data_IF_188966619131
#
_entry.id   IF_188966619131
#
_cell.length_a   1.000
_cell.length_b   1.000
_cell.length_c   1.000
_cell.angle_alpha   90.00
_cell.angle_beta   90.00
_cell.angle_gamma   90.00
#
_symmetry.space_group_name_H-M   'P 1'
#
loop_
_entity.id
_entity.type
_entity.pdbx_description
1 polymer ?
#
# COMPACT_ATOMS: atom_id res chain seq x y z
N UNK A 1 34.72 -0.95 1.79
CA UNK A 1 33.65 -0.66 2.95
C UNK A 1 33.28 -1.44 3.99
N UNK A 2 32.92 -1.34 4.48
CA UNK A 2 32.34 -2.58 6.04
C UNK A 2 31.11 -1.91 6.29
N UNK A 3 29.98 -3.04 6.96
CA UNK A 3 28.79 -2.75 7.91
C UNK A 3 28.97 -3.91 8.89
N UNK A 4 28.44 -3.50 9.95
CA UNK A 4 28.52 -4.39 11.23
C UNK A 4 26.83 -4.90 11.46
N UNK A 5 26.68 -5.91 11.55
CA UNK A 5 24.92 -6.40 11.71
C UNK A 5 25.34 -7.66 12.11
N UNK A 6 23.81 -8.26 12.23
CA UNK A 6 23.49 -9.46 12.28
C UNK A 6 23.57 -10.49 10.95
N UNK A 7 24.66 -11.52 11.25
CA UNK A 7 24.70 -12.44 9.82
C UNK A 7 24.43 -13.66 10.17
N UNK A 8 23.42 -14.43 9.56
CA UNK A 8 22.96 -15.66 10.07
C UNK A 8 23.56 -16.86 8.90
N UNK A 9 23.91 -17.63 9.38
CA UNK A 9 24.60 -18.99 8.94
C UNK A 9 23.42 -20.05 9.58
N UNK A 10 23.80 -21.28 8.93
CA UNK A 10 23.25 -22.68 9.50
C UNK A 10 23.47 -22.86 11.06
N UNK A 11 24.80 -21.97 11.62
CA UNK A 11 24.70 -22.64 13.13
C UNK A 11 24.17 -21.47 13.70
N UNK A 12 23.68 -20.53 13.29
CA UNK A 12 22.33 -19.40 13.97
C UNK A 12 23.69 -17.96 13.41
N UNK A 13 22.75 -17.00 14.39
CA UNK A 13 22.54 -15.80 14.14
C UNK A 13 23.97 -15.41 14.49
N UNK A 14 25.08 -13.98 14.40
CA UNK A 14 26.39 -13.55 14.62
C UNK A 14 26.22 -12.34 14.34
N UNK A 15 26.81 -11.37 15.37
CA UNK A 15 26.79 -10.03 14.84
C UNK A 15 28.12 -10.18 14.58
N UNK A 16 28.88 -9.51 13.38
CA UNK A 16 30.06 -9.43 12.87
C UNK A 16 30.16 -8.17 12.33
N UNK A 17 31.29 -7.44 11.93
CA UNK A 17 31.57 -6.52 10.88
C UNK A 17 31.76 -7.52 9.61
N UNK A 18 31.56 -6.90 8.37
CA UNK A 18 31.01 -7.56 6.89
C UNK A 18 31.76 -6.85 5.50
N UNK A 19 32.26 -7.01 4.69
CA UNK A 19 31.95 -6.00 3.62
C UNK A 19 30.61 -5.59 3.03
N UNK A 20 30.47 -4.13 2.95
CA UNK A 20 29.12 -3.43 2.30
C UNK A 20 28.55 -4.49 1.02
N UNK A 21 27.65 -5.05 1.56
CA UNK A 21 26.95 -5.74 0.11
C UNK A 21 26.77 -4.85 -1.30
N UNK A 22 26.57 -5.95 -2.03
CA UNK A 22 26.01 -5.00 -3.22
C UNK A 22 24.57 -4.57 -3.44
N UNK A 23 23.84 -5.42 -2.94
CA UNK A 23 22.61 -4.88 -2.86
C UNK A 23 21.47 -5.14 -1.49
N UNK A 24 20.92 -3.80 -1.33
CA UNK A 24 20.27 -3.95 0.23
C UNK A 24 18.79 -4.00 -0.40
N UNK A 25 18.41 -4.75 0.45
CA UNK A 25 16.96 -4.58 0.81
C UNK A 25 16.40 -3.72 1.95
N UNK A 26 16.11 -2.30 1.35
CA UNK A 26 15.38 -1.44 2.42
C UNK A 26 14.22 -1.50 2.70
N UNK A 27 13.60 -2.41 4.41
CA UNK A 27 13.01 -2.17 4.82
C UNK A 27 12.16 -0.89 6.32
N UNK A 28 13.25 -0.32 5.96
CA UNK A 28 12.94 0.68 7.07
C UNK A 28 11.93 1.55 6.77
N UNK A 29 11.11 2.17 8.21
CA UNK A 29 10.01 3.00 7.91
C UNK A 29 10.60 4.16 8.91
N UNK A 30 10.36 5.41 8.84
CA UNK A 30 10.54 6.21 7.65
C UNK A 30 11.86 5.63 6.62
N UNK A 31 11.31 5.96 5.17
CA UNK A 31 13.13 5.46 4.58
C UNK A 31 13.76 6.51 5.07
N UNK A 32 15.38 6.68 5.35
CA UNK A 32 16.68 7.18 5.15
C UNK A 32 17.21 7.93 3.70
N UNK A 33 16.24 8.61 3.31
CA UNK A 33 17.38 9.07 1.73
C UNK A 33 18.20 9.57 1.65
N UNK A 34 18.90 10.14 3.13
CA UNK A 34 19.90 10.29 2.76
C UNK A 34 21.45 9.12 3.05
N UNK A 35 21.13 8.52 3.82
CA UNK A 35 21.60 7.23 3.69
C UNK A 35 21.68 6.71 2.38
N UNK A 36 20.14 6.43 1.79
CA UNK A 36 20.04 5.90 0.36
C UNK A 36 20.68 6.46 -0.59
N UNK A 37 20.61 7.74 -0.69
CA UNK A 37 21.54 8.35 -1.50
C UNK A 37 23.22 8.46 -0.91
N UNK A 38 23.67 8.42 0.04
CA UNK A 38 25.01 8.07 0.05
C UNK A 38 25.38 6.57 -0.46
N UNK A 39 24.76 5.50 -0.52
CA UNK A 39 24.64 4.06 -0.66
C UNK A 39 24.89 4.11 -2.37
N UNK A 40 23.77 4.49 -2.71
CA UNK A 40 23.48 4.56 -4.35
C UNK A 40 24.64 5.58 -4.69
N UNK A 41 25.28 6.80 -4.55
CA UNK A 41 26.40 7.44 -5.06
C UNK A 41 27.67 6.59 -4.68
N UNK A 42 27.89 5.58 -4.25
CA UNK A 42 29.08 4.85 -4.27
C UNK A 42 30.08 4.22 -5.72
N UNK A 43 30.94 4.27 -5.63
CA UNK A 43 31.62 3.18 -6.85
C UNK A 43 31.93 1.98 -6.49
N UNK A 44 31.57 0.79 -6.54
CA UNK A 44 30.68 0.97 -7.69
C UNK A 44 29.07 1.12 -6.90
N UNK A 45 28.43 1.57 -7.65
CA UNK A 45 27.16 1.72 -6.74
C UNK A 45 26.43 0.67 -6.19
N UNK A 46 25.81 0.89 -5.18
CA UNK A 46 25.18 -0.64 -4.42
C UNK A 46 23.30 -0.06 -5.09
N UNK A 47 23.31 -1.56 -5.11
CA UNK A 47 21.78 -1.58 -5.80
C UNK A 47 20.70 -1.66 -4.74
N UNK A 48 19.77 0.01 -3.87
CA UNK A 48 18.74 -0.44 -2.85
C UNK A 48 17.77 -0.45 -3.49
N UNK A 49 16.96 -1.59 -3.30
CA UNK A 49 15.83 -2.33 -3.31
C UNK A 49 14.68 -1.16 -2.70
N UNK A 50 13.60 -0.89 -3.09
CA UNK A 50 12.89 -0.06 -2.53
C UNK A 50 13.47 1.15 -1.57
N UNK A 51 14.02 1.25 -2.46
CA UNK A 51 14.30 3.23 -2.16
C UNK A 51 13.61 4.48 -1.26
N UNK A 52 12.29 4.18 -1.69
CA UNK A 52 11.02 4.75 -1.39
C UNK A 52 10.44 3.77 -0.36
N UNK A 53 10.06 3.72 0.67
CA UNK A 53 9.38 2.50 1.81
C UNK A 53 8.02 3.76 1.76
N UNK A 54 7.78 4.67 1.98
CA UNK A 54 6.57 5.53 2.18
C UNK A 54 6.26 6.63 1.38
N UNK A 55 4.90 6.09 0.74
CA UNK A 55 4.22 6.57 -0.53
C UNK A 55 3.69 7.49 0.25
N UNK A 56 3.71 9.16 -0.55
CA UNK A 56 2.85 10.03 -0.50
C UNK A 56 1.84 9.88 -1.69
N UNK A 57 0.57 9.64 -0.77
CA UNK A 57 -0.91 9.31 -1.53
C UNK A 57 -1.26 10.67 -3.15
N UNK A 58 -0.69 11.56 -2.85
CA UNK A 58 -1.05 12.95 -3.84
C UNK A 58 0.04 12.82 -4.87
N UNK A 59 1.44 12.06 -4.44
CA UNK A 59 2.17 12.01 -5.37
C UNK A 59 2.09 10.62 -6.39
N UNK A 60 1.43 9.52 -5.63
CA UNK A 60 1.24 8.38 -6.51
C UNK A 60 -0.15 8.64 -6.77
N UNK A 61 -1.53 9.61 -6.70
CA UNK A 61 -2.66 9.64 -7.19
C UNK A 61 -2.48 10.03 -8.42
N UNK A 62 -1.26 11.23 -8.81
CA UNK A 62 -1.06 12.19 -9.76
C UNK A 62 -0.06 11.27 -10.70
N UNK A 63 0.76 10.47 -10.55
CA UNK A 63 1.76 9.47 -11.33
C UNK A 63 0.34 8.46 -11.94
N UNK A 64 -0.55 7.74 -11.49
CA UNK A 64 -1.37 7.28 -11.68
C UNK A 64 -2.64 8.08 -12.77
N UNK A 65 -2.97 8.91 -12.40
CA UNK A 65 -3.85 9.58 -12.97
C UNK A 65 -3.54 9.75 -14.59
N UNK A 66 -2.08 10.22 -15.01
CA UNK A 66 -1.93 10.52 -16.03
C UNK A 66 -1.54 9.19 -16.74
N UNK A 67 -2.37 8.19 -16.53
CA UNK A 67 -2.44 6.81 -17.04
C UNK A 67 -3.53 6.22 -17.30
N UNK A 68 -3.85 4.95 -17.81
CA UNK A 68 -4.91 4.42 -18.03
C UNK A 68 -5.59 4.25 -16.53
N UNK A 69 -4.59 4.04 -15.68
CA UNK A 69 -5.18 3.58 -14.42
C UNK A 69 -5.78 4.37 -13.70
N UNK A 70 -6.25 5.97 -14.18
CA UNK A 70 -7.17 7.07 -13.82
C UNK A 70 -8.46 6.32 -13.90
N UNK A 71 -9.12 5.27 -14.65
CA UNK A 71 -10.71 5.03 -14.20
C UNK A 71 -10.85 4.31 -13.26
N UNK A 72 -9.45 3.82 -12.65
CA UNK A 72 -9.34 3.03 -11.36
C UNK A 72 -9.25 3.75 -9.98
N UNK A 73 -9.03 5.17 -10.41
CA UNK A 73 -8.75 5.92 -9.30
C UNK A 73 -10.04 6.70 -8.73
N UNK A 74 -10.45 6.52 -7.40
CA UNK A 74 -11.37 7.53 -6.86
C UNK A 74 -10.93 9.11 -7.26
N UNK A 75 -11.64 9.89 -7.54
CA UNK A 75 -11.75 11.61 -7.50
C UNK A 75 -10.79 11.60 -6.00
N UNK A 76 -10.04 12.54 -6.15
CA UNK A 76 -9.20 12.94 -5.27
C UNK A 76 -8.34 14.33 -5.79
N UNK A 77 -8.27 15.15 -4.48
CA UNK A 77 -7.58 16.57 -4.35
C UNK A 77 -6.37 16.73 -3.43
N UNK A 78 -6.05 18.02 -3.50
CA UNK A 78 -5.27 18.77 -2.59
C UNK A 78 -5.91 19.35 -1.70
N UNK A 79 -5.55 19.05 -0.04
CA UNK A 79 -6.86 19.74 0.68
C UNK A 79 -6.46 20.85 0.93
N UNK A 80 -7.25 21.61 1.18
CA UNK A 80 -7.35 23.34 1.42
C UNK A 80 -9.00 23.18 1.55
N UNK A 81 -9.47 24.72 2.49
CA UNK A 81 -11.01 25.11 2.97
C UNK A 81 -11.55 25.24 1.55
N UNK A 82 -11.75 25.60 0.50
CA UNK A 82 -12.25 25.68 -0.40
C UNK A 82 -12.75 24.51 -1.34
N UNK A 83 -11.41 23.71 -1.40
CA UNK A 83 -11.54 22.40 -2.09
C UNK A 83 -12.30 21.38 -0.95
N UNK A 84 -12.23 21.26 0.00
CA UNK A 84 -13.38 20.82 1.29
C UNK A 84 -14.37 20.73 0.93
N UNK A 85 -15.07 22.24 0.57
CA UNK A 85 -16.30 22.80 0.40
C UNK A 85 -17.01 22.11 -0.53
N UNK A 86 -15.88 22.34 -1.54
CA UNK A 86 -16.35 22.19 -3.01
C UNK A 86 -16.59 20.14 -3.31
N UNK A 87 -15.71 19.37 -2.74
CA UNK A 87 -15.65 18.18 -2.28
C UNK A 87 -16.90 17.48 -1.98
N UNK A 88 -17.42 18.51 -0.87
CA UNK A 88 -18.47 17.96 -0.18
C UNK A 88 -19.92 18.53 -0.82
N UNK A 89 -19.50 19.51 -1.78
CA UNK A 89 -20.86 19.49 -2.42
C UNK A 89 -21.41 18.64 -3.53
N UNK A 90 -19.78 18.68 -4.14
CA UNK A 90 -19.67 17.53 -5.20
C UNK A 90 -20.10 15.85 -5.20
N UNK A 91 -19.47 15.49 -3.93
CA UNK A 91 -19.59 13.96 -4.01
C UNK A 91 -20.46 13.74 -2.49
N UNK A 92 -20.74 14.57 -2.10
CA UNK A 92 -22.26 14.32 -0.85
C UNK A 92 -21.29 13.70 0.36
N UNK A 93 -20.24 12.73 -0.13
CA UNK A 93 -19.79 11.47 1.17
C UNK A 93 -18.04 11.78 0.64
N UNK A 94 -17.24 11.98 1.35
CA UNK A 94 -16.06 12.09 0.88
C UNK A 94 -14.38 11.32 2.54
N UNK A 95 -13.62 11.68 1.88
CA UNK A 95 -12.99 11.11 2.81
C UNK A 95 -11.63 11.98 2.87
N UNK A 96 -10.97 12.32 4.35
CA UNK A 96 -9.58 13.01 4.56
C UNK A 96 -8.82 12.19 4.92
N UNK A 97 -7.63 12.42 4.56
CA UNK A 97 -6.36 11.30 4.82
C UNK A 97 -5.51 11.77 5.26
N UNK A 98 -4.08 11.71 5.54
CA UNK A 98 -2.58 12.69 5.31
C UNK A 98 -1.77 11.59 4.48
N UNK A 99 -1.60 12.93 3.65
CA UNK A 99 -0.72 12.16 2.58
C UNK A 99 0.55 10.98 3.17
N UNK A 100 0.96 11.33 3.97
CA UNK A 100 2.21 10.33 4.58
C UNK A 100 1.30 9.90 5.98
N UNK A 101 0.64 8.81 6.05
CA UNK A 101 0.28 7.93 6.99
C UNK A 101 0.01 6.22 6.60
N UNK A 102 0.12 5.93 7.61
CA UNK A 102 -0.48 4.57 7.64
C UNK A 102 -1.68 3.87 8.60
N UNK A 103 -2.01 2.73 8.62
CA UNK A 103 -2.83 1.81 9.38
C UNK A 103 -4.31 2.53 9.45
N UNK A 104 -4.59 3.50 8.82
CA UNK A 104 -5.68 4.54 8.97
C UNK A 104 -6.03 5.64 9.77
N UNK A 105 -4.69 6.23 10.55
CA UNK A 105 -4.67 6.88 11.38
C UNK A 105 -4.35 8.22 10.22
N UNK A 106 -5.52 9.32 11.26
CA UNK A 106 -5.66 10.65 10.80
C UNK A 106 -6.98 10.59 9.62
N UNK A 107 -7.66 9.62 9.52
CA UNK A 107 -8.64 9.37 8.90
C UNK A 107 -9.57 9.74 9.42
N UNK A 108 -10.62 10.68 8.50
CA UNK A 108 -11.98 11.08 8.49
C UNK A 108 -13.16 11.11 7.41
N UNK A 109 -14.13 10.11 7.44
CA UNK A 109 -15.35 10.78 6.77
C UNK A 109 -16.21 11.46 6.73
N UNK A 110 -16.52 12.00 5.92
CA UNK A 110 -17.43 13.12 6.25
C UNK A 110 -18.36 12.79 5.43
N UNK A 111 -20.03 12.95 5.46
CA UNK A 111 -21.27 12.89 4.73
C UNK A 111 -21.77 13.59 4.63
N UNK A 112 -22.40 14.21 4.00
CA UNK A 112 -23.17 15.37 4.07
C UNK A 112 -25.17 14.81 4.12
N UNK A 113 -25.66 14.96 4.62
CA UNK A 113 -26.88 14.42 5.58
C UNK A 113 -28.37 15.55 5.25
N UNK A 114 -29.29 15.09 4.47
CA UNK A 114 -30.35 16.06 5.00
C UNK A 114 -30.79 16.99 5.84
N UNK A 115 -31.13 18.21 5.95
CA UNK A 115 -31.35 19.34 7.13
C UNK A 115 -30.38 19.88 7.23
N UNK A 116 -29.32 20.05 6.26
CA UNK A 116 -28.18 20.61 6.23
C UNK A 116 -27.06 20.54 7.57
N UNK A 117 -27.17 18.94 7.40
CA UNK A 117 -26.10 18.18 9.08
C UNK A 117 -24.77 17.67 7.97
N UNK A 118 -24.22 17.32 9.00
CA UNK A 118 -22.80 16.88 8.37
C UNK A 118 -22.65 15.63 9.86
N UNK A 119 -22.54 14.33 8.61
CA UNK A 119 -21.81 13.43 9.67
C UNK A 119 -20.12 13.07 9.63
N UNK A 120 -19.78 13.40 11.09
CA UNK A 120 -18.13 13.13 10.62
C UNK A 120 -18.20 11.57 11.26
N UNK A 121 -17.41 10.66 10.15
CA UNK A 121 -17.08 9.74 11.04
C UNK A 121 -15.22 10.08 11.19
N UNK A 122 -14.63 9.80 12.17
CA UNK A 122 -13.32 9.14 12.55
C UNK A 122 -12.64 7.59 11.86
N UNK A 123 -11.77 7.51 11.60
CA UNK A 123 -11.45 6.08 11.83
C UNK A 123 -11.47 5.17 13.15
N UNK A 124 -11.45 6.10 14.18
CA UNK A 124 -12.33 5.79 15.15
C UNK A 124 -11.97 6.66 16.20
N UNK A 125 -13.13 7.30 16.69
CA UNK A 125 -14.23 6.69 17.72
C UNK A 125 -15.45 6.59 17.37
N UNK A 126 -16.66 7.35 18.07
CA UNK A 126 -17.62 7.17 17.49
C UNK A 126 -18.25 8.22 16.19
N UNK A 127 -18.86 8.13 15.67
CA UNK A 127 -19.52 9.13 14.57
C UNK A 127 -20.42 10.16 15.21
N UNK A 128 -20.62 11.61 14.90
CA UNK A 128 -21.51 12.41 15.10
C UNK A 128 -21.57 12.73 14.26
N UNK A 129 -23.10 13.69 14.87
CA UNK A 129 -23.80 14.39 13.06
C UNK A 129 -24.11 15.88 13.87
N UNK A 130 -23.51 16.51 13.28
CA UNK A 130 -23.39 18.24 13.49
C UNK A 130 -23.99 18.72 12.54
N UNK A 131 -24.62 20.17 13.03
CA UNK A 131 -24.98 20.97 11.54
C UNK A 131 -24.15 21.35 10.93
N UNK A 132 -24.46 21.50 9.58
CA UNK A 132 -23.38 21.98 8.65
C UNK A 132 -23.41 23.55 8.73
N UNK A 133 -22.19 24.13 9.18
CA UNK A 133 -21.53 25.31 9.84
C UNK A 133 -20.10 25.75 9.30
N UNK A 134 -20.38 27.05 8.58
CA UNK A 134 -18.69 27.17 8.87
C UNK A 134 -17.83 26.97 10.08
N UNK A 135 -18.45 27.40 11.01
CA UNK A 135 -17.89 26.79 12.08
C UNK A 135 -17.52 25.91 12.65
N UNK A 136 -18.59 24.45 11.89
CA UNK A 136 -17.83 23.30 11.86
C UNK A 136 -16.55 22.89 11.77
N UNK A 137 -16.97 23.43 9.98
CA UNK A 137 -15.66 22.82 8.96
C UNK A 137 -14.59 24.12 9.34
N UNK A 138 -14.56 24.88 10.03
CA UNK A 138 -13.37 26.12 10.29
C UNK A 138 -12.37 24.94 11.54
N UNK A 139 -13.24 24.49 12.28
CA UNK A 139 -12.95 23.21 13.48
C UNK A 139 -12.52 22.05 12.83
N UNK A 140 -13.07 21.87 11.83
CA UNK A 140 -12.70 20.55 11.22
C UNK A 140 -10.95 21.05 10.48
N UNK A 141 -10.89 22.28 9.84
CA UNK A 141 -9.76 22.92 9.21
C UNK A 141 -8.20 22.88 10.13
N UNK A 142 -8.94 23.40 11.60
CA UNK A 142 -7.88 23.37 12.68
C UNK A 142 -7.41 22.67 12.98
N UNK A 143 -8.11 21.63 13.20
CA UNK A 143 -7.63 19.85 13.39
C UNK A 143 -6.88 19.28 12.55
N UNK A 144 -6.98 19.92 11.18
CA UNK A 144 -6.06 19.04 9.94
C UNK A 144 -4.78 19.69 9.74
N UNK A 145 -4.77 21.49 10.20
CA UNK A 145 -3.45 22.11 10.20
C UNK A 145 -2.28 21.35 10.06
N UNK A 146 -2.10 20.37 11.42
CA UNK A 146 -0.72 20.46 11.89
C UNK A 146 -0.34 18.91 10.65
N UNK A 147 -0.99 18.58 9.50
CA UNK A 147 -1.14 17.61 8.30
C UNK A 147 -1.17 17.93 7.41
N UNK A 148 -0.18 17.45 6.30
CA UNK A 148 -0.65 17.71 4.60
C UNK A 148 -1.56 16.68 4.53
N UNK A 149 -2.72 16.83 4.26
CA UNK A 149 -4.37 16.25 3.87
C UNK A 149 -4.07 16.06 2.59
N UNK A 150 -4.89 15.13 1.61
CA UNK A 150 -5.89 15.34 0.75
C UNK A 150 -7.69 14.25 1.45
N UNK A 151 -8.02 14.91 0.01
CA UNK A 151 -9.23 14.88 0.04
C UNK A 151 -9.97 13.77 -0.96
N UNK A 152 -10.85 13.13 -0.83
CA UNK A 152 -10.83 11.98 -1.74
C UNK A 152 -12.65 11.44 -1.79
N UNK A 153 -13.27 11.32 -2.91
CA UNK A 153 -14.25 11.05 -3.01
C UNK A 153 -14.52 9.55 -2.38
N UNK A 154 -16.15 9.76 -1.50
CA UNK A 154 -15.68 7.99 -1.06
C UNK A 154 -16.68 7.15 -1.72
N UNK A 155 -15.69 5.61 -2.30
CA UNK A 155 -16.28 4.87 -3.12
C UNK A 155 -17.28 3.94 -1.75
N UNK A 156 -18.50 3.64 -2.41
CA UNK A 156 -19.40 2.31 -1.57
C UNK A 156 -19.03 1.20 -2.06
N UNK A 157 -18.13 0.74 -1.50
CA UNK A 157 -17.21 -0.68 -1.36
C UNK A 157 -18.37 -2.00 -1.04
N UNK A 158 -18.30 -3.19 -2.22
CA UNK A 158 -19.31 -4.47 -1.83
C UNK A 158 -19.31 -4.65 -0.49
N UNK A 159 -20.06 -5.66 0.29
CA UNK A 159 -19.71 -6.01 1.44
C UNK A 159 -20.22 -7.05 1.35
N UNK A 160 -19.64 -8.18 2.33
CA UNK A 160 -19.34 -9.84 2.74
C UNK A 160 -20.35 -9.58 4.12
N UNK A 161 -21.87 -10.45 4.13
CA UNK A 161 -22.09 -10.09 5.90
C UNK A 161 -22.41 -9.06 6.58
N UNK A 162 -22.41 -7.50 6.03
CA UNK A 162 -22.55 -6.41 5.75
C UNK A 162 -21.37 -5.99 6.46
N UNK A 163 -20.65 -6.75 6.16
CA UNK A 163 -19.20 -6.18 6.21
C UNK A 163 -18.33 -5.67 5.58
N UNK A 164 -17.70 -4.22 5.04
CA UNK A 164 -16.62 -4.11 4.19
C UNK A 164 -15.35 -5.09 3.81
N UNK A 165 -14.69 -5.07 2.88
CA UNK A 165 -13.78 -5.62 2.30
C UNK A 165 -12.98 -4.89 1.16
N UNK A 166 -11.83 -5.40 0.91
CA UNK A 166 -10.81 -5.35 0.23
C UNK A 166 -9.37 -6.59 0.10
N UNK A 167 -9.23 -5.93 -1.57
CA UNK A 167 -8.12 -7.11 -1.93
C UNK A 167 -6.59 -6.62 -2.02
N UNK A 168 -5.90 -7.24 -1.46
CA UNK A 168 -4.45 -6.63 -1.36
C UNK A 168 -3.89 -7.35 -2.38
N UNK A 169 -3.32 -6.97 -3.14
CA UNK A 169 -2.38 -7.66 -3.97
C UNK A 169 -1.13 -7.59 -3.42
N UNK A 170 0.06 -8.30 -2.96
CA UNK A 170 1.20 -7.95 -2.64
C UNK A 170 1.98 -8.45 -4.19
N UNK A 171 2.37 -7.41 -5.00
CA UNK A 171 3.56 -7.37 -5.96
C UNK A 171 4.78 -7.39 -5.77
N UNK A 172 5.81 -8.42 -6.18
CA UNK A 172 6.72 -8.48 -5.74
C UNK A 172 7.81 -9.02 -7.06
N UNK A 173 9.09 -8.53 -7.54
CA UNK A 173 9.69 -8.85 -8.56
C UNK A 173 9.95 -10.26 -7.85
N UNK A 174 10.30 -11.05 -9.15
CA UNK A 174 10.49 -12.58 -8.80
C UNK A 174 12.30 -12.60 -9.19
N UNK A 175 12.66 -14.01 -9.48
CA UNK A 175 13.93 -14.12 -9.54
C UNK A 175 14.77 -13.82 -11.03
N UNK A 176 14.17 -13.44 -11.57
CA UNK A 176 14.13 -13.34 -13.01
C UNK A 176 14.30 -11.34 -13.17
N UNK A 177 13.47 -10.81 -12.10
CA UNK A 177 13.48 -9.45 -12.15
C UNK A 177 12.16 -8.78 -12.81
N UNK A 178 11.04 -10.01 -13.08
CA UNK A 178 9.75 -9.53 -13.48
C UNK A 178 8.87 -9.26 -12.40
N UNK A 179 7.72 -8.24 -12.58
CA UNK A 179 7.12 -8.44 -12.03
C UNK A 179 5.54 -9.20 -11.97
N UNK A 180 5.47 -9.74 -11.13
CA UNK A 180 4.04 -10.67 -10.32
C UNK A 180 3.79 -10.33 -9.10
N UNK A 181 2.60 -10.59 -9.26
CA UNK A 181 1.64 -10.73 -7.98
C UNK A 181 1.90 -12.35 -7.52
N UNK A 182 2.71 -12.09 -6.01
CA UNK A 182 2.92 -13.16 -5.53
C UNK A 182 1.93 -13.78 -4.26
N UNK A 183 1.07 -12.47 -3.82
CA UNK A 183 -0.03 -13.17 -2.71
C UNK A 183 -1.25 -12.17 -3.29
N UNK A 184 -2.39 -12.51 -3.01
CA UNK A 184 -3.73 -11.89 -3.41
C UNK A 184 -4.81 -12.13 -2.20
N UNK A 185 -4.49 -11.20 -1.04
CA UNK A 185 -5.57 -11.51 -0.31
C UNK A 185 -6.50 -10.70 0.01
N UNK A 186 -7.73 -11.28 0.89
CA UNK A 186 -9.12 -10.23 1.12
C UNK A 186 -8.50 -9.90 3.19
N UNK A 187 -9.18 -8.81 3.26
CA UNK A 187 -9.39 -8.09 4.43
C UNK A 187 -10.88 -7.65 4.69
N UNK A 188 -11.20 -8.38 5.31
CA UNK A 188 -12.70 -8.42 6.45
C UNK A 188 -12.40 -7.43 7.09
N UNK A 189 -13.25 -6.35 6.85
CA UNK A 189 -13.21 -5.09 8.43
C UNK A 189 -14.19 -5.29 9.43
N UNK A 190 -13.84 -5.24 10.64
CA UNK A 190 -14.67 -4.93 11.80
C UNK A 190 -16.14 -4.94 11.82
N UNK A 191 -17.28 -5.04 12.01
CA UNK A 191 -18.67 -4.46 12.01
C UNK A 191 -18.62 -2.90 12.07
N UNK A 192 -19.48 -2.09 11.47
CA UNK A 192 -19.22 -0.65 11.45
C UNK A 192 -17.97 -0.01 10.64
N UNK A 193 -17.08 -1.06 10.70
CA UNK A 193 -15.78 0.25 10.09
C UNK A 193 -15.80 0.16 9.11
N UNK A 194 -15.49 1.41 8.17
CA UNK A 194 -15.55 1.56 7.06
C UNK A 194 -14.01 1.67 5.99
N UNK A 195 -13.57 1.58 6.63
CA UNK A 195 -11.82 0.92 6.47
C UNK A 195 -12.00 -0.74 6.68
N UNK A 196 -10.54 -0.91 5.35
CA UNK A 196 -10.22 -2.46 5.88
C UNK A 196 -8.81 -2.61 7.12
N UNK A 197 -8.05 -1.63 7.04
CA UNK A 197 -7.06 -1.46 8.10
C UNK A 197 -7.81 -2.14 9.72
N UNK A 198 -8.73 -2.09 9.57
CA UNK A 198 -9.33 -2.68 11.12
C UNK A 198 -10.10 -3.59 10.86
N UNK A 199 -9.48 -4.66 10.76
CA UNK A 199 -10.25 -6.06 9.76
C UNK A 199 -10.43 -7.22 11.10
N UNK A 200 -11.49 -8.07 11.00
CA UNK A 200 -11.45 -9.09 12.04
C UNK A 200 -11.33 -10.55 11.49
N UNK A 201 -11.00 -10.59 9.81
CA UNK A 201 -10.42 -11.74 9.06
C UNK A 201 -9.62 -11.19 7.89
N UNK A 202 -9.05 -11.92 7.76
CA UNK A 202 -7.64 -12.24 6.46
C UNK A 202 -8.06 -13.45 6.13
N UNK A 203 -8.43 -13.69 4.71
CA UNK A 203 -8.31 -14.53 3.82
C UNK A 203 -7.63 -14.82 2.32
N UNK A 204 -7.85 -16.17 1.78
CA UNK A 204 -7.01 -15.42 0.34
C UNK A 204 -8.73 -14.98 -0.30
N UNK A 205 -8.07 -14.23 -1.50
CA UNK A 205 -8.98 -13.38 -2.03
C UNK A 205 -10.22 -13.91 -3.57
N UNK A 206 -9.27 -15.15 -3.70
CA UNK A 206 -10.31 -16.32 -4.30
C UNK A 206 -11.25 -16.80 -3.60
N UNK A 207 -11.03 -17.25 -2.41
CA UNK A 207 -11.83 -18.24 -1.39
C UNK A 207 -13.18 -17.04 -0.88
N UNK A 208 -13.05 -15.93 -0.44
CA UNK A 208 -13.79 -14.96 0.07
C UNK A 208 -14.96 -14.55 -1.76
N UNK A 209 -14.42 -14.19 -2.59
CA UNK A 209 -15.11 -14.14 -4.00
C UNK A 209 -16.09 -15.79 -4.49
N UNK A 210 -15.34 -16.62 -4.39
CA UNK A 210 -16.12 -17.77 -4.36
C UNK A 210 -17.30 -17.96 -3.67
N UNK A 211 -16.87 -17.66 -2.19
CA UNK A 211 -18.04 -17.78 -0.76
C UNK A 211 -19.10 -16.85 -1.25
N UNK A 212 -18.84 -15.66 -1.67
CA UNK A 212 -20.09 -14.76 -1.86
C UNK A 212 -20.78 -14.16 -3.27
N UNK A 213 -20.06 -15.38 -4.14
CA UNK A 213 -20.49 -15.35 -5.79
C UNK A 213 -20.49 -14.57 -6.48
N UNK A 214 -19.50 -13.61 -5.87
CA UNK A 214 -18.46 -12.51 -7.27
C UNK A 214 -18.43 -13.67 -8.22
N UNK A 215 -17.64 -12.54 -9.73
CA UNK A 215 -17.43 -13.19 -10.98
C UNK A 215 -15.62 -13.34 -10.38
N UNK A 216 -15.58 -14.39 -9.61
CA UNK A 216 -14.25 -14.67 -9.41
C UNK A 216 -12.71 -14.33 -10.13
N UNK A 217 -13.41 -15.29 -11.51
CA UNK A 217 -11.77 -15.13 -12.21
C UNK A 217 -11.63 -13.94 -13.05
N UNK A 218 -12.90 -12.80 -13.40
CA UNK A 218 -12.37 -11.94 -13.77
C UNK A 218 -12.17 -10.90 -12.72
N UNK A 219 -12.43 -10.62 -11.66
CA UNK A 219 -11.91 -9.72 -10.60
C UNK A 219 -10.42 -10.43 -10.26
N UNK A 220 -10.19 -11.49 -9.92
CA UNK A 220 -8.76 -11.87 -10.09
C UNK A 220 -7.84 -11.38 -11.31
N UNK A 221 -8.05 -11.74 -12.54
CA UNK A 221 -7.43 -11.43 -13.52
C UNK A 221 -7.15 -9.84 -13.93
N UNK A 222 -8.33 -9.48 -13.92
CA UNK A 222 -7.96 -7.49 -13.63
C UNK A 222 -7.74 -6.68 -12.53
N UNK A 223 -7.40 -7.44 -11.21
CA UNK A 223 -7.06 -7.34 -9.69
C UNK A 223 -5.40 -7.77 -10.04
N UNK A 224 -5.14 -8.72 -10.81
CA UNK A 224 -3.52 -8.92 -10.83
C UNK A 224 -3.10 -7.53 -12.79
N UNK A 225 -3.91 -8.00 -13.18
CA UNK A 225 -3.28 -6.43 -14.24
C UNK A 225 -2.84 -5.13 -13.62
N UNK A 226 -3.53 -4.55 -13.04
CA UNK A 226 -3.68 -3.42 -12.57
C UNK A 226 -2.89 -3.04 -11.08
N UNK A 227 -2.28 -4.20 -10.66
CA UNK A 227 -1.52 -3.93 -9.66
C UNK A 227 0.11 -4.17 -10.40
N UNK A 228 0.01 -5.15 -10.95
CA UNK A 228 1.50 -5.35 -11.77
C UNK A 228 1.66 -3.81 -12.68
N UNK A 229 0.76 -3.29 -13.25
CA UNK A 229 0.81 -2.17 -13.81
C UNK A 229 1.02 -0.75 -12.90
N UNK A 230 0.64 -0.99 -12.26
CA UNK A 230 0.85 0.00 -10.95
C UNK A 230 2.27 0.02 -10.47
N UNK A 231 2.97 -0.99 -10.34
CA UNK A 231 4.21 -1.65 -9.82
C UNK A 231 5.55 -0.90 -11.17
N UNK A 232 4.81 -1.09 -12.12
CA UNK A 232 5.73 -0.70 -13.34
C UNK A 232 5.73 0.85 -13.32
N UNK A 233 4.89 0.96 -13.49
CA UNK A 233 4.18 2.52 -13.50
C UNK A 233 4.85 3.50 -12.46
N UNK A 234 5.08 2.83 -11.18
CA UNK A 234 5.55 3.74 -10.17
C UNK A 234 7.18 3.63 -10.03
N UNK A 235 7.31 2.31 -10.46
CA UNK A 235 9.21 2.32 -10.25
C UNK A 235 9.53 2.95 -11.91
N UNK A 236 9.30 3.17 -13.01
CA UNK A 236 9.76 3.94 -13.99
C UNK A 236 9.71 5.45 -13.12
N UNK A 237 8.94 6.17 -12.41
CA UNK A 237 9.19 7.25 -11.87
C UNK A 237 9.54 7.13 -10.54
N UNK A 238 9.67 6.70 -9.27
CA UNK A 238 9.96 6.63 -8.41
C UNK A 238 11.82 5.87 -8.57
N UNK A 239 11.98 5.45 -9.42
CA UNK A 239 13.36 4.15 -9.37
C UNK A 239 12.84 3.13 -8.76
N UNK A 240 13.71 2.78 -8.01
CA UNK A 240 14.24 0.88 -8.03
C UNK A 240 13.27 0.57 -6.94
N UNK A 241 12.18 0.07 -7.58
CA UNK A 241 11.44 -0.93 -6.45
C UNK A 241 11.33 -2.41 -6.17
N UNK A 242 11.47 -3.32 -5.31
CA UNK A 242 11.29 -4.83 -5.48
C UNK A 242 9.66 -5.51 -5.25
N UNK A 243 9.41 -4.57 -4.46
CA UNK A 243 7.86 -4.79 -3.79
C UNK A 243 7.13 -3.50 -3.93
N UNK A 244 6.13 -3.98 -4.34
CA UNK A 244 4.85 -2.52 -2.99
C UNK A 244 3.36 -3.72 -2.90
N UNK A 245 2.38 -3.25 -1.79
CA UNK A 245 1.16 -3.77 -2.29
C UNK A 245 0.05 -2.43 -2.77
N UNK A 246 -0.81 -2.82 -3.36
CA UNK A 246 -1.81 -2.28 -4.09
C UNK A 246 -3.34 -2.69 -3.09
N UNK A 247 -3.93 -1.73 -2.67
CA UNK A 247 -5.25 -2.20 -1.85
C UNK A 247 -6.06 -1.82 -2.79
N UNK A 248 -7.10 -2.86 -3.30
CA UNK A 248 -7.81 -2.72 -4.10
C UNK A 248 -9.65 -2.47 -3.91
N UNK A 249 -10.36 -2.04 -3.60
CA UNK A 249 -11.67 -1.64 -3.69
C UNK A 249 -12.43 -2.33 -4.79
N UNK A 250 -13.99 -3.27 -4.30
CA UNK A 250 -14.80 -3.60 -5.35
C UNK A 250 -15.92 -2.88 -4.88
N UNK A 251 -17.15 -2.26 -5.74
CA UNK A 251 -17.81 -1.47 -5.86
C UNK A 251 -19.17 -2.38 -5.83
N UNK A 252 -20.33 -1.90 -5.75
CA UNK A 252 -21.52 -2.52 -4.99
C UNK A 252 -21.59 -3.23 -7.72
N UNK A 253 -20.74 -2.33 -8.41
CA UNK A 253 -20.89 -3.09 -9.77
C UNK A 253 -20.01 -3.95 -10.13
N UNK A 254 -19.37 -4.28 -9.50
CA UNK A 254 -17.85 -5.21 -9.44
C UNK A 254 -16.65 -4.54 -9.78
N UNK A 255 -16.72 -3.18 -9.95
CA UNK A 255 -16.01 -2.50 -10.35
C UNK A 255 -14.91 -2.23 -9.55
N UNK A 256 -13.68 -2.42 -9.99
CA UNK A 256 -11.86 -2.73 -9.21
C UNK A 256 -12.04 -0.61 -9.06
N UNK A 257 -11.54 -0.35 -7.97
CA UNK A 257 -10.87 0.56 -7.26
C UNK A 257 -9.44 0.83 -6.50
N UNK A 258 -8.53 1.42 -6.65
CA UNK A 258 -6.90 1.45 -5.98
C UNK A 258 -7.39 2.36 -5.13
N UNK A 259 -7.34 2.07 -3.86
CA UNK A 259 -7.73 2.63 -2.99
C UNK A 259 -6.41 3.05 -2.11
N UNK A 260 -5.14 2.54 -2.05
CA UNK A 260 -4.22 2.88 -1.37
C UNK A 260 -3.01 1.94 -2.16
N UNK A 261 -1.67 2.54 -2.56
CA UNK A 261 -0.47 1.69 -2.47
C UNK A 261 0.49 1.81 -1.25
N UNK A 262 1.11 0.94 -0.91
CA UNK A 262 2.12 1.01 -0.03
C UNK A 262 3.58 0.45 -0.36
N UNK A 263 4.79 1.49 -0.59
CA UNK A 263 6.00 1.16 -0.63
C UNK A 263 6.84 -0.63 0.47
N UNK A 264 6.21 0.29 1.24
CA UNK A 264 6.44 -1.31 2.45
C UNK A 264 5.22 -2.16 2.93
N UNK A 265 5.22 -2.78 1.96
CA UNK A 265 3.78 -4.28 2.69
C UNK A 265 4.28 -4.28 4.13
N UNK A 266 3.01 -4.64 5.19
CA UNK A 266 2.90 -5.39 5.95
C UNK A 266 3.14 -7.06 5.73
N UNK A 267 3.95 -7.85 6.12
CA UNK A 267 4.11 -9.03 5.82
C UNK A 267 3.48 -10.50 6.73
N UNK A 268 3.45 -9.29 7.96
CA UNK A 268 2.53 -10.38 9.12
C UNK A 268 1.13 -10.49 8.21
N UNK A 269 0.34 -9.88 7.86
CA UNK A 269 -0.91 -10.34 7.48
C UNK A 269 -0.82 -11.65 6.53
N UNK A 270 -0.09 -11.92 6.18
CA UNK A 270 0.09 -13.43 5.60
C UNK A 270 0.10 -14.39 6.56
N UNK A 271 1.33 -14.47 7.83
CA UNK A 271 0.89 -15.13 8.17
C UNK A 271 -0.21 -15.35 9.17
N UNK A 272 -1.51 -14.79 9.05
CA UNK A 272 -2.81 -14.93 9.63
C UNK A 272 -3.31 -16.31 8.74
N UNK A 273 -3.27 -16.45 7.13
CA UNK A 273 -3.87 -16.92 6.40
C UNK A 273 -2.99 -18.88 7.51
N UNK A 274 -2.49 -19.05 7.86
CA UNK A 274 -1.83 -20.17 8.42
C UNK A 274 -1.40 -21.47 6.90
N UNK A 275 -0.96 -20.51 6.06
CA UNK A 275 -0.29 -21.52 4.79
C UNK A 275 1.31 -20.94 4.61
N UNK A 276 1.91 -22.00 5.66
CA UNK A 276 3.70 -21.82 5.57
C UNK A 276 4.34 -21.78 3.88
N UNK A 277 3.85 -22.41 2.55
CA UNK A 277 4.21 -21.97 1.51
C UNK A 277 4.16 -20.31 1.59
N UNK A 278 2.84 -20.32 0.93
CA UNK A 278 2.50 -18.85 0.74
C UNK A 278 3.26 -17.93 1.57
N UNK A 279 3.93 -17.79 3.03
CA UNK A 279 4.87 -17.08 4.11
C UNK A 279 6.09 -16.91 3.37
N UNK A 280 6.73 -18.31 3.28
CA UNK A 280 7.83 -18.59 2.82
C UNK A 280 8.24 -17.40 1.32
N UNK A 281 7.52 -17.93 0.63
CA UNK A 281 7.19 -17.51 -1.14
C UNK A 281 7.42 -15.54 -0.85
N UNK A 282 6.35 -15.15 -0.02
CA UNK A 282 6.46 -13.79 0.55
C UNK A 282 7.52 -13.04 0.78
N UNK A 283 8.15 -13.81 1.74
CA UNK A 283 9.67 -12.99 2.16
C UNK A 283 10.78 -13.74 1.24
N UNK A 284 10.97 -14.93 0.42
CA UNK A 284 11.98 -15.45 -0.41
C UNK A 284 11.57 -14.85 -1.46
N UNK A 285 10.85 -14.04 -2.14
CA UNK A 285 10.83 -13.32 -3.47
C UNK A 285 11.87 -11.82 -3.78
N UNK A 286 11.71 -10.96 -3.01
CA UNK A 286 12.38 -10.05 -2.83
C UNK A 286 14.29 -10.67 -2.42
N UNK A 287 14.21 -11.49 -1.71
CA UNK A 287 15.90 -12.08 -1.73
C UNK A 287 16.14 -12.64 -3.38
N UNK A 288 15.13 -13.28 -3.31
CA UNK A 288 15.73 -14.08 -4.95
C UNK A 288 16.34 -13.19 -5.87
N UNK A 289 15.42 -11.99 -5.97
CA UNK A 289 15.48 -10.59 -6.74
C UNK A 289 16.77 -10.16 -6.66
N UNK A 290 17.05 -9.99 -5.03
CA UNK A 290 18.48 -9.39 -4.82
C UNK A 290 19.25 -10.23 -4.95
N UNK A 291 19.01 -11.38 -5.35
CA UNK A 291 20.75 -12.26 -5.30
C UNK A 291 20.59 -12.49 -7.71
N UNK A 292 19.69 -12.14 -7.95
CA UNK A 292 19.41 -11.95 -9.29
C UNK A 292 20.43 -11.19 -9.80
N UNK A 293 20.24 -9.77 -9.27
CA UNK A 293 20.83 -8.39 -8.88
C UNK A 293 22.25 -8.46 -8.95
N UNK A 294 22.35 -9.76 -7.82
CA UNK A 294 24.03 -9.58 -7.63
C UNK A 294 25.31 -10.35 -8.63
N UNK A 295 24.24 -11.49 -9.43
CA UNK A 295 25.34 -12.20 -10.56
C UNK A 295 24.92 -11.70 -11.19
N UNK A 296 24.14 -10.61 -11.99
CA UNK A 296 24.04 -10.21 -12.95
C UNK A 296 25.20 -9.19 -13.44
N UNK A 297 25.82 -8.79 -12.09
CA UNK A 297 27.23 -7.71 -12.41
C UNK A 297 28.38 -9.08 -11.71
N UNK A 298 28.17 -10.00 -12.54
CA UNK A 298 29.21 -10.71 -12.17
C UNK A 298 29.29 -11.69 -13.33
N UNK A 299 29.68 -11.53 -14.85
CA UNK A 299 30.20 -12.46 -15.97
C UNK A 299 31.20 -13.36 -14.94
N UNK A 300 30.75 -14.76 -15.23
CA UNK A 300 31.60 -15.59 -14.98
C UNK A 300 32.37 -15.34 -13.60
N UNK A 301 31.93 -16.09 -12.71
CA UNK A 301 32.26 -16.65 -11.53
C UNK A 301 31.10 -17.34 -10.09
N UNK A 302 31.23 -18.63 -9.95
CA UNK A 302 31.05 -19.45 -8.83
C UNK A 302 29.32 -19.48 -8.90
N UNK A 303 28.99 -20.25 -8.22
CA UNK A 303 27.55 -20.41 -7.47
C UNK A 303 27.61 -19.96 -6.13
N UNK A 304 26.71 -18.43 -6.23
CA UNK A 304 26.34 -18.06 -4.95
C UNK A 304 25.44 -19.08 -4.24
N UNK A 305 25.45 -19.92 -3.03
CA UNK A 305 24.38 -20.46 -2.80
C UNK A 305 23.98 -19.69 -1.51
N UNK A 306 22.37 -19.31 -1.49
CA UNK A 306 21.91 -18.80 -0.53
C UNK A 306 22.38 -19.84 0.75
N UNK A 307 23.07 -18.99 1.86
CA UNK A 307 22.95 -20.23 3.31
C UNK A 307 21.81 -18.89 4.36
N UNK A 308 20.74 -19.81 4.62
CA UNK A 308 19.67 -19.73 5.25
C UNK A 308 19.94 -19.64 6.50
#
# INVERSE_FOLDING_TARGET
RTVSGLYLTKYGVHFKRMPLPKVIYNRLYPHDQQTISRLTSLSPPIHVLNRITQFDKWTIHKLLTATDLAAYLPQTYEYDMATLHDALIRHGDIVIKPRLGRQGSGLWRLTALPGNRLLIKPAVPVPIAVPYTDAIINLLHILMIPYTMVIQEYIHLAAVDGCHFDLRALVQKNRHGDWQVTALTSRIAQADQYITNYYQKVMAAEELLANHQFPVKAILDATETISIKTARILEQKLGHLAEISVDLGLDQANKLWIVEVNGKPDKLLYCEQKDPELVEQVYLTPLEYGLYLHKKRRPGRGVCRLVF
#
